data_IF_685969093213
#
_entry.id   IF_685969093213
#
_cell.length_a   1.000
_cell.length_b   1.000
_cell.length_c   1.000
_cell.angle_alpha   90.00
_cell.angle_beta   90.00
_cell.angle_gamma   90.00
#
_symmetry.space_group_name_H-M   'P 1'
#
loop_
_entity.id
_entity.type
_entity.pdbx_description
1 polymer ?
#
# COMPACT_ATOMS: atom_id res chain seq x y z
N UNK A 1 11.88 -9.11 -6.07
CA UNK A 1 10.67 -8.70 -5.29
C UNK A 1 9.81 -8.09 -6.39
N UNK A 2 8.58 -7.94 -5.48
CA UNK A 2 7.10 -7.89 -6.52
C UNK A 2 7.02 -8.36 -7.72
N UNK A 3 6.04 -8.40 -7.93
CA UNK A 3 5.68 -9.26 -9.43
C UNK A 3 4.42 -8.40 -10.47
N UNK A 4 3.94 -7.54 -9.79
CA UNK A 4 3.10 -6.88 -11.04
C UNK A 4 1.59 -7.57 -11.03
N UNK A 5 0.86 -6.85 -11.82
CA UNK A 5 -0.87 -6.89 -12.18
C UNK A 5 -0.58 -8.60 -12.46
N UNK A 6 -1.63 -9.70 -12.30
CA UNK A 6 -1.96 -11.17 -12.87
C UNK A 6 -1.78 -10.78 -14.82
N UNK A 7 -2.19 -9.50 -15.04
CA UNK A 7 -2.29 -9.53 -16.65
C UNK A 7 -0.99 -9.40 -17.84
N UNK A 8 -0.17 -9.04 -16.67
CA UNK A 8 1.15 -8.86 -16.92
C UNK A 8 2.39 -10.01 -16.42
N UNK A 9 1.78 -11.40 -16.93
CA UNK A 9 2.53 -12.57 -16.24
C UNK A 9 3.41 -12.64 -17.39
N UNK A 10 2.90 -12.73 -18.52
CA UNK A 10 3.62 -13.08 -19.58
C UNK A 10 4.64 -12.55 -20.40
N UNK A 11 4.50 -10.81 -20.26
CA UNK A 11 6.01 -10.12 -20.52
C UNK A 11 6.64 -9.84 -18.68
N UNK A 12 6.54 -10.45 -17.68
CA UNK A 12 7.22 -10.49 -16.91
C UNK A 12 8.35 -11.75 -17.16
N UNK A 13 7.62 -12.78 -17.38
CA UNK A 13 7.82 -14.28 -17.76
C UNK A 13 9.05 -14.09 -18.75
N UNK A 14 8.46 -13.11 -20.20
CA UNK A 14 9.41 -12.95 -21.12
C UNK A 14 10.62 -11.89 -20.83
N UNK A 15 10.74 -11.26 -20.29
CA UNK A 15 11.59 -10.50 -19.68
C UNK A 15 13.06 -10.88 -18.71
N UNK A 16 12.33 -11.98 -17.45
CA UNK A 16 13.27 -13.27 -16.70
C UNK A 16 13.84 -13.61 -18.22
N UNK A 17 13.04 -14.41 -19.11
CA UNK A 17 13.37 -15.20 -20.44
C UNK A 17 14.89 -14.56 -21.01
N UNK A 18 14.48 -13.70 -21.17
CA UNK A 18 15.31 -12.51 -22.36
C UNK A 18 16.70 -12.30 -20.99
N UNK A 19 16.70 -11.97 -20.57
CA UNK A 19 17.96 -11.44 -19.10
C UNK A 19 18.29 -12.91 -18.80
N UNK A 20 18.00 -14.75 -19.21
CA UNK A 20 18.57 -15.54 -19.05
C UNK A 20 18.28 -15.54 -17.53
N UNK A 21 17.65 -15.20 -16.79
CA UNK A 21 17.03 -15.63 -15.24
C UNK A 21 16.11 -16.31 -15.01
N UNK A 22 16.37 -17.28 -14.17
CA UNK A 22 15.44 -18.08 -13.56
C UNK A 22 14.78 -17.73 -11.55
N UNK A 23 13.78 -17.32 -11.56
CA UNK A 23 12.98 -16.88 -10.33
C UNK A 23 13.40 -17.96 -9.20
N UNK A 24 14.27 -18.03 -8.08
CA UNK A 24 14.40 -18.63 -7.31
C UNK A 24 12.96 -18.75 -6.14
N UNK A 25 12.72 -17.60 -6.01
CA UNK A 25 12.09 -16.83 -4.73
C UNK A 25 11.36 -15.83 -5.05
N UNK A 26 10.26 -15.93 -4.39
CA UNK A 26 9.41 -13.90 -4.19
C UNK A 26 9.54 -13.79 -2.76
N UNK A 27 9.80 -12.29 -2.72
CA UNK A 27 9.53 -11.28 -1.71
C UNK A 27 8.88 -10.20 -2.27
N UNK A 28 7.75 -10.16 -1.57
CA UNK A 28 6.20 -9.44 -1.22
C UNK A 28 6.29 -8.29 -0.68
N UNK A 29 6.41 -6.75 -1.00
CA UNK A 29 6.54 -5.74 -0.09
C UNK A 29 5.12 -5.47 0.92
N UNK A 30 3.72 -5.62 -0.06
CA UNK A 30 2.57 -5.87 0.17
C UNK A 30 1.81 -6.61 -0.34
N UNK A 31 0.69 -6.30 0.04
CA UNK A 31 -0.47 -7.29 -0.53
C UNK A 31 -1.32 -6.22 -1.63
N UNK A 32 -1.36 -5.92 -1.88
CA UNK A 32 -1.55 -5.16 -3.39
C UNK A 32 -1.46 -5.57 -4.30
N UNK A 33 -2.49 -5.67 -5.36
CA UNK A 33 -2.75 -6.67 -6.53
C UNK A 33 -1.21 -6.49 -7.55
N UNK A 34 -1.58 -5.13 -7.67
CA UNK A 34 0.31 -4.58 -8.17
C UNK A 34 1.49 -4.77 -8.32
N UNK A 35 0.92 -5.43 -6.69
CA UNK A 35 3.23 -6.12 -6.10
C UNK A 35 2.59 -7.71 -6.07
N UNK A 36 1.72 -8.12 -5.76
CA UNK A 36 1.11 -9.42 -5.64
C UNK A 36 0.88 -10.44 -6.64
N UNK A 37 -0.35 -9.85 -7.94
CA UNK A 37 -1.07 -10.36 -8.59
C UNK A 37 -0.21 -11.53 -9.43
N UNK A 38 1.33 -11.97 -9.25
CA UNK A 38 2.03 -13.45 -9.79
C UNK A 38 2.33 -13.53 -9.01
N UNK A 39 2.12 -13.50 -7.57
CA UNK A 39 2.74 -14.65 -6.66
C UNK A 39 2.74 -16.22 -6.71
N UNK A 40 0.98 -16.63 -6.94
CA UNK A 40 0.24 -17.54 -7.16
C UNK A 40 1.14 -18.44 -8.73
N UNK A 41 0.83 -17.90 -9.78
CA UNK A 41 1.06 -18.31 -10.88
C UNK A 41 2.86 -18.91 -10.92
N UNK A 42 3.39 -17.81 -10.45
CA UNK A 42 5.00 -17.85 -10.59
C UNK A 42 5.10 -19.00 -9.75
N UNK A 43 4.89 -18.96 -7.99
CA UNK A 43 4.96 -19.98 -7.51
C UNK A 43 4.76 -21.44 -7.94
N UNK A 44 3.57 -21.54 -8.52
CA UNK A 44 2.99 -23.05 -9.09
C UNK A 44 3.77 -23.24 -10.66
N UNK A 45 4.67 -22.29 -11.38
CA UNK A 45 5.37 -22.35 -12.45
C UNK A 45 6.66 -22.76 -12.62
N UNK A 46 7.28 -22.01 -11.54
CA UNK A 46 8.67 -22.05 -10.78
C UNK A 46 9.22 -22.99 -10.19
N UNK A 47 7.90 -23.70 -9.06
CA UNK A 47 7.88 -24.30 -7.87
C UNK A 47 9.08 -23.41 -6.76
N UNK A 48 8.53 -22.31 -6.67
CA UNK A 48 10.01 -21.47 -5.96
C UNK A 48 8.61 -20.92 -4.33
N UNK A 49 8.91 -20.72 -3.35
CA UNK A 49 8.65 -19.88 -2.01
C UNK A 49 8.32 -18.50 -2.12
N UNK A 50 7.31 -17.97 -1.31
CA UNK A 50 6.98 -16.72 -1.05
C UNK A 50 7.05 -16.67 0.02
N UNK A 51 7.94 -15.32 0.37
CA UNK A 51 7.97 -14.37 1.98
C UNK A 51 7.57 -13.29 1.83
N UNK A 52 6.55 -13.12 2.86
CA UNK A 52 5.98 -12.15 3.15
C UNK A 52 5.25 -11.73 4.74
N UNK A 53 5.48 -9.92 5.23
CA UNK A 53 5.19 -9.71 6.59
C UNK A 53 3.54 -10.68 6.48
N UNK A 54 3.47 -10.71 8.49
CA UNK A 54 2.47 -11.33 8.87
C UNK A 54 1.17 -10.91 8.38
N UNK A 55 0.90 -9.39 8.78
CA UNK A 55 -0.17 -8.44 8.64
C UNK A 55 -0.71 -9.05 6.70
N UNK A 56 0.77 -8.69 5.78
CA UNK A 56 0.32 -8.61 4.26
C UNK A 56 -0.57 -10.35 4.35
N UNK A 57 0.35 -10.92 4.62
CA UNK A 57 0.54 -12.50 3.99
C UNK A 57 -1.21 -12.66 4.73
N UNK A 58 -1.59 -12.65 5.76
CA UNK A 58 -2.92 -12.75 6.40
C UNK A 58 -3.91 -12.09 5.53
N UNK A 59 -3.83 -11.27 4.58
CA UNK A 59 -4.89 -10.85 3.60
C UNK A 59 -5.32 -11.52 2.85
N UNK A 60 -4.21 -12.08 2.35
CA UNK A 60 -4.38 -13.06 0.83
C UNK A 60 -4.36 -14.13 0.99
N UNK A 61 -4.01 -15.06 2.52
CA UNK A 61 -4.16 -16.54 2.84
C UNK A 61 -5.28 -17.42 2.79
N UNK A 62 -6.46 -16.68 3.00
CA UNK A 62 -7.63 -17.36 2.62
C UNK A 62 -8.75 -16.52 2.18
N UNK A 63 -9.89 -17.22 1.43
CA UNK A 63 -11.09 -16.45 0.67
C UNK A 63 -11.72 -15.70 1.75
N UNK A 64 -11.99 -16.25 3.17
CA UNK A 64 -12.47 -15.04 3.80
C UNK A 64 -12.04 -14.00 4.21
N UNK A 65 -10.61 -13.95 4.17
CA UNK A 65 -9.43 -12.62 4.46
C UNK A 65 -9.55 -11.84 3.30
N UNK A 66 -9.51 -12.55 2.08
CA UNK A 66 -9.29 -11.94 0.83
C UNK A 66 -10.71 -11.26 0.59
N UNK A 67 -12.22 -12.08 0.73
CA UNK A 67 -12.82 -11.28 0.83
C UNK A 67 -13.07 -10.12 1.51
N UNK A 68 -12.80 -10.05 2.62
CA UNK A 68 -12.92 -8.81 3.84
C UNK A 68 -11.83 -7.83 3.13
N UNK A 69 -10.76 -7.90 2.35
CA UNK A 69 -10.13 -7.00 2.10
C UNK A 69 -10.32 -6.31 0.94
N UNK A 70 -10.33 -7.11 -0.07
CA UNK A 70 -10.85 -6.86 -1.72
C UNK A 70 -12.19 -6.05 -1.91
N UNK A 71 -12.97 -5.87 -0.48
CA UNK A 71 -14.72 -5.95 -0.22
C UNK A 71 -15.42 -7.08 -2.06
N UNK A 72 -16.22 -7.76 -1.61
CA UNK A 72 -16.85 -8.32 -1.86
C UNK A 72 -18.27 -8.05 -2.04
N UNK A 73 -18.64 -7.13 -1.83
CA UNK A 73 -20.20 -5.92 -1.90
C UNK A 73 -20.30 -5.71 -3.07
N UNK A 74 -21.33 -5.96 -3.98
CA UNK A 74 -21.63 -5.47 -5.51
C UNK A 74 -20.71 -6.08 -6.28
N UNK A 75 -20.13 -7.09 -6.41
CA UNK A 75 -19.39 -8.03 -7.16
C UNK A 75 -20.08 -8.76 -7.86
N UNK A 76 -19.95 -9.96 -8.87
CA UNK A 76 -20.89 -10.88 -9.28
C UNK A 76 -20.18 -11.96 -8.60
N UNK A 77 -20.59 -13.07 -8.71
CA UNK A 77 -20.20 -14.27 -9.07
C UNK A 77 -18.49 -14.64 -9.57
N UNK A 78 -18.95 -14.38 -10.77
CA UNK A 78 -17.44 -14.65 -11.77
C UNK A 78 -16.24 -13.58 -11.60
N UNK A 79 -16.62 -12.63 -10.86
CA UNK A 79 -15.44 -11.92 -10.27
C UNK A 79 -14.86 -12.06 -8.88
N UNK A 80 -15.46 -12.58 -8.19
CA UNK A 80 -15.55 -12.95 -6.92
C UNK A 80 -14.67 -14.23 -7.02
N UNK A 81 -14.68 -14.96 -7.97
CA UNK A 81 -13.97 -16.07 -8.11
C UNK A 81 -12.84 -16.12 -9.04
N UNK A 82 -12.60 -15.24 -9.52
CA UNK A 82 -11.54 -14.61 -10.41
C UNK A 82 -10.96 -14.10 -9.32
N UNK A 83 -10.95 -13.10 -8.70
CA UNK A 83 -9.99 -12.54 -7.48
C UNK A 83 -9.86 -13.53 -6.63
N UNK A 84 -10.43 -14.76 -6.23
CA UNK A 84 -10.05 -15.75 -5.25
C UNK A 84 -8.70 -16.38 -5.88
N UNK A 85 -9.14 -16.65 -7.10
CA UNK A 85 -8.30 -17.81 -8.18
C UNK A 85 -7.05 -16.84 -8.36
N UNK A 86 -6.90 -15.91 -8.41
CA UNK A 86 -5.79 -14.98 -8.79
C UNK A 86 -4.89 -14.43 -7.42
N UNK A 87 -5.71 -13.85 -6.49
CA UNK A 87 -4.82 -13.59 -5.57
C UNK A 87 -4.79 -14.16 -4.32
N UNK A 88 -5.66 -15.35 -4.18
CA UNK A 88 -5.51 -15.77 -2.95
C UNK A 88 -4.14 -16.71 -2.94
N UNK A 89 -3.34 -16.57 -1.93
CA UNK A 89 -1.54 -17.29 -2.12
C UNK A 89 -1.46 -17.37 -0.65
N UNK A 90 -0.72 -18.73 -0.44
CA UNK A 90 -0.70 -19.50 0.72
C UNK A 90 0.98 -18.82 1.02
N UNK A 91 1.25 -18.23 1.62
CA UNK A 91 2.82 -17.45 2.10
C UNK A 91 3.44 -18.88 2.95
N UNK A 92 4.75 -19.17 2.37
CA UNK A 92 5.78 -20.25 2.73
C UNK A 92 6.89 -19.57 3.83
N UNK A 93 7.12 -18.27 4.04
CA UNK A 93 8.15 -17.66 4.74
C UNK A 93 7.09 -16.60 5.24
N UNK A 94 6.95 -16.51 6.17
CA UNK A 94 6.04 -15.45 7.11
C UNK A 94 7.08 -14.46 7.67
N UNK A 95 7.17 -13.09 7.49
CA UNK A 95 8.16 -12.30 8.23
C UNK A 95 7.39 -11.81 9.37
N UNK A 96 8.13 -11.90 10.73
CA UNK A 96 7.42 -11.77 11.91
C UNK A 96 7.93 -9.85 12.03
N UNK A 97 6.90 -9.61 13.31
CA UNK A 97 6.94 -7.83 13.16
C UNK A 97 8.29 -8.07 13.97
N UNK A 98 9.11 -8.60 14.47
CA UNK A 98 10.42 -8.67 15.13
C UNK A 98 11.45 -8.45 14.20
N UNK A 99 11.21 -9.55 13.10
CA UNK A 99 11.95 -9.87 12.47
C UNK A 99 13.01 -9.03 11.68
N UNK A 100 13.93 -8.65 11.65
CA UNK A 100 15.03 -7.56 10.73
C UNK A 100 15.40 -7.90 9.55
N UNK A 101 15.74 -9.45 9.38
CA UNK A 101 15.41 -9.95 8.21
C UNK A 101 15.55 -11.45 7.60
N UNK A 102 14.47 -11.49 6.68
CA UNK A 102 14.76 -13.09 5.76
C UNK A 102 15.43 -13.48 5.66
N UNK A 103 15.48 -14.88 5.29
CA UNK A 103 16.30 -15.87 4.31
C UNK A 103 15.92 -16.73 3.79
N UNK A 104 15.66 -16.45 2.51
CA UNK A 104 14.95 -17.60 1.19
C UNK A 104 15.82 -17.71 -0.01
N UNK A 105 15.61 -19.00 0.23
CA UNK A 105 16.94 -19.48 -1.04
C UNK A 105 18.45 -19.67 -1.01
N UNK A 106 18.66 -19.63 0.43
CA UNK A 106 20.09 -19.80 0.89
C UNK A 106 20.68 -17.86 1.18
N UNK A 107 19.93 -16.85 0.57
CA UNK A 107 20.63 -15.87 0.69
C UNK A 107 19.55 -14.87 1.90
N UNK A 108 19.84 -13.95 2.56
CA UNK A 108 19.75 -13.50 3.68
C UNK A 108 19.80 -11.89 3.24
N UNK A 109 17.97 -11.16 2.99
CA UNK A 109 17.82 -9.99 2.89
C UNK A 109 17.32 -9.16 3.88
N UNK A 110 18.18 -8.22 4.70
CA UNK A 110 17.75 -7.32 5.26
C UNK A 110 16.27 -6.36 5.02
N UNK A 111 15.29 -6.79 6.36
CA UNK A 111 14.10 -6.08 6.36
C UNK A 111 13.76 -5.06 7.33
N UNK A 112 12.80 -4.27 6.55
CA UNK A 112 12.29 -2.96 7.70
C UNK A 112 11.02 -3.03 7.31
N UNK A 113 10.20 -2.91 8.31
CA UNK A 113 8.99 -2.88 8.73
C UNK A 113 8.71 -1.53 8.86
N UNK A 114 7.61 -0.82 7.67
CA UNK A 114 7.66 0.41 7.98
C UNK A 114 5.80 0.60 7.11
N UNK A 115 5.12 0.01 8.04
CA UNK A 115 3.57 -0.07 7.81
C UNK A 115 3.02 1.94 7.81
N UNK A 116 1.72 1.88 7.06
CA UNK A 116 0.95 3.07 6.82
C UNK A 116 0.41 2.74 5.35
N UNK A 117 1.20 2.60 4.30
CA UNK A 117 1.01 2.43 3.02
C UNK A 117 0.28 1.50 2.90
N UNK A 118 0.30 0.13 3.65
CA UNK A 118 -0.48 -1.00 3.88
C UNK A 118 -0.12 -1.01 5.14
N UNK A 119 -0.84 -2.09 5.57
CA UNK A 119 -1.03 -3.20 6.33
C UNK A 119 0.12 -3.08 7.76
N UNK A 120 0.89 -3.84 7.29
CA UNK A 120 2.41 -4.19 7.40
C UNK A 120 3.26 -4.34 6.41
N UNK A 121 3.26 -3.29 5.43
CA UNK A 121 4.29 -2.52 4.44
C UNK A 121 5.77 -3.01 5.09
N UNK A 122 6.61 -4.02 4.15
CA UNK A 122 7.93 -4.00 4.33
C UNK A 122 9.03 -3.46 3.52
N UNK A 123 9.79 -3.16 3.45
CA UNK A 123 11.43 -2.11 2.55
C UNK A 123 12.25 -3.43 2.93
N UNK A 124 12.78 -3.94 1.66
CA UNK A 124 14.11 -4.71 1.68
C UNK A 124 15.13 -4.67 0.99
N UNK A 125 16.09 -4.65 1.89
CA UNK A 125 17.67 -4.75 1.53
C UNK A 125 18.20 -5.72 0.72
N UNK A 126 18.89 -5.87 -0.28
CA UNK A 126 19.76 -6.76 -0.57
C UNK A 126 21.20 -6.50 -0.08
N UNK A 127 21.73 -7.78 0.04
CA UNK A 127 23.63 -8.11 0.75
C UNK A 127 24.27 -7.49 -0.08
N UNK A 128 24.10 -6.79 -1.53
CA UNK A 128 25.27 -5.87 -2.19
C UNK A 128 24.43 -4.53 -1.88
N UNK A 129 24.01 -4.21 -1.03
CA UNK A 129 23.61 -2.80 -0.42
C UNK A 129 22.54 -2.00 -1.22
N UNK A 130 21.76 -2.82 -2.29
CA UNK A 130 20.48 -1.93 -2.57
C UNK A 130 19.21 -2.22 -1.84
N UNK A 131 18.39 -1.41 -1.90
CA UNK A 131 16.86 -0.89 -1.12
C UNK A 131 15.70 -1.01 -2.05
N UNK A 132 14.79 -2.19 -2.12
CA UNK A 132 13.66 -2.41 -2.63
C UNK A 132 13.10 -1.11 -1.65
N UNK A 133 12.17 -0.54 -2.02
CA UNK A 133 11.12 0.53 -1.44
C UNK A 133 9.93 0.23 -1.13
N UNK A 134 9.68 -0.80 -2.00
CA UNK A 134 8.31 -0.88 -2.41
C UNK A 134 7.31 0.54 -2.92
N UNK A 135 6.10 0.51 -2.21
CA UNK A 135 5.29 1.90 -1.88
C UNK A 135 5.44 2.45 -0.82
N UNK A 136 6.30 2.84 0.28
CA UNK A 136 6.88 3.13 1.02
C UNK A 136 6.96 5.14 0.17
N UNK A 137 7.19 4.97 -0.89
CA UNK A 137 7.61 6.27 -1.42
C UNK A 137 7.41 6.33 -2.83
N UNK A 138 6.13 7.63 -3.05
CA UNK A 138 6.39 7.60 -4.51
C UNK A 138 7.28 8.63 -5.03
N UNK A 139 7.93 8.18 -6.23
CA UNK A 139 8.46 9.26 -7.05
C UNK A 139 8.07 10.47 -7.39
N UNK A 140 8.55 11.75 -7.51
CA UNK A 140 8.16 12.95 -7.77
C UNK A 140 6.95 12.94 -9.00
N UNK A 141 7.17 12.28 -10.06
CA UNK A 141 6.40 12.20 -11.31
C UNK A 141 4.64 11.40 -11.03
N UNK A 142 4.71 10.70 -10.00
CA UNK A 142 3.65 9.99 -9.34
C UNK A 142 3.18 10.89 -8.45
N UNK A 143 3.92 11.85 -7.62
CA UNK A 143 3.56 12.62 -7.20
C UNK A 143 2.91 14.00 -7.45
N UNK A 144 3.06 14.48 -8.88
CA UNK A 144 2.65 15.30 -9.20
C UNK A 144 1.23 15.19 -9.48
N UNK A 145 0.62 14.03 -10.14
CA UNK A 145 -0.31 13.58 -10.67
C UNK A 145 -1.46 12.44 -9.65
N UNK A 146 -0.91 12.65 -8.17
CA UNK A 146 -1.81 11.94 -7.41
C UNK A 146 -2.29 12.91 -6.62
N UNK A 147 -4.00 12.62 -6.79
CA UNK A 147 -4.59 13.67 -6.27
C UNK A 147 -4.69 13.56 -4.45
N UNK A 148 -4.61 12.21 -4.09
CA UNK A 148 -4.46 12.01 -2.60
C UNK A 148 -3.55 10.36 -2.64
N UNK A 149 -2.57 10.67 -1.68
CA UNK A 149 -1.69 9.78 -1.81
C UNK A 149 -2.34 8.53 -0.88
N UNK A 150 -2.42 7.27 -1.32
CA UNK A 150 -3.43 6.15 -0.59
C UNK A 150 -2.19 5.84 0.57
N UNK A 151 -2.83 5.33 1.54
CA UNK A 151 -2.36 4.75 2.87
C UNK A 151 -3.50 4.21 3.82
N UNK A 152 -3.40 2.50 4.56
CA UNK A 152 -4.17 2.58 5.01
C UNK A 152 -4.03 2.87 6.60
N UNK A 153 -3.06 3.92 7.19
CA UNK A 153 -2.81 4.39 7.87
C UNK A 153 -2.08 5.94 7.87
N UNK A 154 -2.69 6.58 8.09
CA UNK A 154 -1.74 8.13 7.84
C UNK A 154 -0.70 8.61 8.72
N UNK A 155 -0.89 8.17 10.28
CA UNK A 155 -0.16 8.88 10.91
C UNK A 155 1.13 7.62 10.88
N UNK A 156 1.03 6.06 10.70
CA UNK A 156 2.34 5.49 10.44
C UNK A 156 2.76 5.53 9.32
N UNK A 157 1.99 5.95 8.45
CA UNK A 157 2.72 6.14 6.94
C UNK A 157 3.71 7.21 6.84
N UNK A 158 3.49 8.31 7.58
CA UNK A 158 4.35 9.25 7.77
C UNK A 158 5.68 9.11 8.94
N UNK A 159 5.51 8.34 9.88
CA UNK A 159 6.78 7.74 10.30
C UNK A 159 7.53 7.09 9.90
N UNK A 160 7.15 6.23 8.76
CA UNK A 160 8.16 5.05 7.93
C UNK A 160 8.36 5.86 6.50
N UNK A 161 8.10 7.07 6.04
CA UNK A 161 8.63 8.02 5.31
C UNK A 161 9.44 8.53 6.22
N UNK A 162 9.73 8.86 7.57
CA UNK A 162 11.15 9.40 8.23
C UNK A 162 11.74 8.56 8.29
N UNK A 163 11.47 7.30 8.80
CA UNK A 163 12.42 6.29 8.91
C UNK A 163 13.04 5.50 7.95
N UNK A 164 12.66 5.73 6.84
CA UNK A 164 13.21 5.43 5.41
C UNK A 164 14.58 5.94 5.00
N UNK A 165 14.28 7.42 5.65
CA UNK A 165 15.67 8.14 5.38
C UNK A 165 16.48 7.71 6.70
N UNK A 166 16.48 6.89 7.47
CA UNK A 166 17.42 6.95 8.35
C UNK A 166 18.42 5.09 7.89
N UNK A 167 17.90 4.58 6.90
CA UNK A 167 18.40 3.74 6.25
C UNK A 167 19.53 3.49 6.05
N UNK A 168 20.43 2.55 5.82
CA UNK A 168 22.02 2.72 5.30
C UNK A 168 21.79 2.58 4.38
N UNK A 169 20.98 2.64 3.40
CA UNK A 169 21.62 2.54 1.13
C UNK A 169 21.64 3.87 0.74
N UNK A 170 22.37 3.69 -0.44
CA UNK A 170 22.67 4.43 -0.73
C UNK A 170 22.07 4.59 -2.44
N UNK A 171 21.49 2.79 -2.79
CA UNK A 171 20.94 2.83 -4.26
C UNK A 171 19.42 2.55 -3.58
N UNK A 172 18.78 2.41 -4.51
CA UNK A 172 17.37 2.60 -4.00
C UNK A 172 16.46 2.37 -5.64
N UNK A 173 15.62 1.44 -5.38
CA UNK A 173 14.27 0.80 -6.57
C UNK A 173 13.22 1.01 -5.57
N UNK A 174 12.70 1.77 -6.54
CA UNK A 174 11.32 2.34 -5.68
C UNK A 174 10.06 1.59 -7.50
N UNK A 175 8.93 0.96 -6.54
CA UNK A 175 7.68 0.34 -7.30
C UNK A 175 7.60 1.47 -8.43
N UNK A 176 7.17 0.91 -9.30
CA UNK A 176 6.39 1.61 -10.81
C UNK A 176 7.63 2.75 -11.53
N UNK A 177 8.53 3.06 -11.08
CA UNK A 177 9.92 3.75 -11.88
C UNK A 177 11.39 3.16 -11.73
N UNK A 178 11.10 1.73 -11.05
CA UNK A 178 12.64 1.42 -11.29
C UNK A 178 13.43 1.69 -10.11
N UNK A 179 15.05 1.81 -10.48
CA UNK A 179 16.45 2.47 -9.74
C UNK A 179 15.83 4.54 -9.22
N UNK A 180 16.72 4.70 -8.42
CA UNK A 180 16.19 6.08 -7.79
C UNK A 180 17.89 6.52 -7.11
N UNK A 181 17.90 7.05 -8.28
CA UNK A 181 19.68 7.52 -8.15
C UNK A 181 19.70 9.47 -7.18
N UNK A 182 18.36 9.66 -6.99
CA UNK A 182 18.18 10.67 -6.06
C UNK A 182 18.43 11.01 -4.21
N UNK A 183 18.39 12.00 -4.02
CA UNK A 183 18.02 12.44 -2.59
C UNK A 183 16.63 11.42 -2.08
N UNK A 184 17.27 10.68 -1.04
CA UNK A 184 15.94 10.03 -0.63
C UNK A 184 15.36 10.69 0.43
N UNK A 185 15.75 11.52 1.12
CA UNK A 185 15.34 12.25 2.08
C UNK A 185 14.25 13.76 1.65
N UNK A 186 15.45 14.18 0.54
CA UNK A 186 13.76 15.13 0.02
C UNK A 186 12.81 14.71 -0.72
N UNK A 187 12.94 13.01 -1.14
CA UNK A 187 12.22 12.22 -1.86
C UNK A 187 11.05 12.14 -0.98
N UNK A 188 11.23 11.87 0.48
CA UNK A 188 10.62 11.51 1.77
C UNK A 188 9.53 12.67 2.06
N UNK A 189 10.46 13.90 1.96
CA UNK A 189 9.91 15.23 2.60
C UNK A 189 8.91 15.27 1.55
N UNK A 190 9.27 15.23 0.66
CA UNK A 190 8.02 16.16 -0.78
C UNK A 190 7.23 14.86 -0.29
N UNK A 191 7.05 13.68 -0.17
CA UNK A 191 5.75 12.82 0.26
C UNK A 191 5.24 12.92 0.85
N UNK A 192 5.80 13.18 2.10
CA UNK A 192 4.95 13.88 3.65
C UNK A 192 4.42 15.16 3.82
N UNK A 193 5.32 16.30 2.81
CA UNK A 193 4.58 17.30 2.53
C UNK A 193 3.46 17.23 1.72
N UNK A 194 3.20 16.30 0.69
CA UNK A 194 1.99 16.56 0.08
C UNK A 194 0.89 15.77 0.83
N UNK A 195 0.94 14.69 2.04
CA UNK A 195 -0.06 14.08 2.97
C UNK A 195 -0.31 15.16 3.78
N UNK A 196 0.59 15.92 4.35
CA UNK A 196 0.00 17.00 4.76
C UNK A 196 -0.45 18.26 4.47
N UNK A 197 -0.10 18.59 3.14
CA UNK A 197 -1.28 19.42 2.57
C UNK A 197 -2.44 19.02 2.38
N UNK A 198 -2.84 17.55 2.12
CA UNK A 198 -4.33 16.95 1.90
C UNK A 198 -4.78 17.19 3.20
N UNK A 199 -3.90 16.89 4.59
CA UNK A 199 -4.92 16.69 5.85
C UNK A 199 -5.24 18.23 6.03
N UNK A 200 -4.51 19.26 5.89
CA UNK A 200 -4.39 20.64 6.36
C UNK A 200 -5.76 21.11 5.17
N UNK A 201 -5.67 20.70 4.10
CA UNK A 201 -6.95 20.98 2.76
C UNK A 201 -8.08 20.06 3.67
N UNK A 202 -8.49 18.89 3.86
CA UNK A 202 -9.74 18.20 4.05
C UNK A 202 -10.47 18.69 5.69
N UNK A 203 -8.98 18.62 6.57
CA UNK A 203 -9.43 19.87 7.87
C UNK A 203 -10.32 21.08 7.69
N UNK A 204 -10.05 22.15 6.69
CA UNK A 204 -10.94 22.60 6.73
C UNK A 204 -12.70 22.42 6.08
N UNK A 205 -12.50 21.28 5.99
CA UNK A 205 -14.10 21.07 5.41
C UNK A 205 -14.44 20.93 6.67
N UNK A 206 -14.42 20.83 7.92
CA UNK A 206 -14.95 20.43 8.75
C UNK A 206 -15.25 21.94 9.55
N UNK A 207 -14.73 23.03 9.38
CA UNK A 207 -15.26 23.98 9.81
C UNK A 207 -17.23 24.24 10.06
N UNK A 208 -18.26 23.33 9.91
CA UNK A 208 -19.31 23.26 9.89
C UNK A 208 -19.40 21.36 9.98
N UNK A 209 -20.01 21.35 10.86
CA UNK A 209 -20.73 20.11 10.98
C UNK A 209 -20.76 18.99 10.15
N UNK A 210 -20.01 17.99 10.05
CA UNK A 210 -20.23 17.39 8.58
C UNK A 210 -20.73 15.89 9.48
N UNK A 211 -21.06 14.49 8.47
CA UNK A 211 -21.63 13.41 8.78
C UNK A 211 -20.01 12.47 8.09
N UNK A 212 -19.36 11.45 8.35
CA UNK A 212 -18.88 10.77 7.07
C UNK A 212 -19.55 11.02 5.51
N UNK A 213 -20.35 10.67 5.36
CA UNK A 213 -20.47 10.78 4.00
C UNK A 213 -20.66 12.27 3.40
N UNK A 214 -21.03 13.32 4.08
CA UNK A 214 -20.94 14.37 3.64
C UNK A 214 -19.56 14.70 3.46
N UNK A 215 -18.43 14.66 4.96
CA UNK A 215 -17.14 14.61 4.39
C UNK A 215 -16.59 14.67 3.34
N UNK A 216 -16.63 12.92 2.70
CA UNK A 216 -16.19 12.66 1.89
C UNK A 216 -16.73 12.65 0.60
N UNK A 217 -17.96 13.20 0.54
CA UNK A 217 -18.57 14.08 -1.05
C UNK A 217 -17.91 15.33 -0.81
N UNK A 218 -17.68 15.94 -0.06
CA UNK A 218 -17.02 17.04 -0.23
C UNK A 218 -15.80 17.34 -0.14
N UNK A 219 -14.80 16.44 0.49
CA UNK A 219 -13.47 16.01 0.07
C UNK A 219 -13.33 15.49 -1.54
N UNK A 220 -14.16 14.70 -2.31
CA UNK A 220 -13.82 14.60 -3.40
C UNK A 220 -14.28 15.75 -4.21
N UNK A 221 -15.33 16.36 -4.17
CA UNK A 221 -15.45 17.86 -4.81
C UNK A 221 -13.65 18.50 -4.87
N UNK A 222 -13.37 18.71 -3.80
CA UNK A 222 -12.13 19.85 -2.89
C UNK A 222 -11.30 19.18 -4.01
N UNK A 223 -10.64 17.58 -4.05
CA UNK A 223 -9.15 17.19 -4.55
C UNK A 223 -10.05 17.02 -6.19
N UNK A 224 -11.57 17.06 -6.64
CA UNK A 224 -10.94 16.87 -7.93
C UNK A 224 -11.61 15.22 -8.05
N UNK A 225 -11.60 14.52 -7.37
CA UNK A 225 -11.99 12.73 -7.51
C UNK A 225 -13.14 12.73 -7.97
N UNK A 226 -13.77 12.14 -8.90
CA UNK A 226 -15.08 11.12 -9.53
C UNK A 226 -15.35 10.26 -9.43
N UNK A 227 -16.51 9.74 -9.09
CA UNK A 227 -17.20 8.63 -9.12
C UNK A 227 -17.97 8.09 -10.47
N UNK A 228 -17.89 7.60 -11.22
CA UNK A 228 -18.73 6.24 -11.99
C UNK A 228 -19.38 5.27 -11.60
N UNK A 229 -18.49 4.57 -10.79
CA UNK A 229 -19.03 3.09 -10.46
C UNK A 229 -18.80 3.03 -8.98
N UNK A 230 -19.63 1.75 -8.44
CA UNK A 230 -19.87 1.24 -7.21
C UNK A 230 -18.28 1.21 -6.59
N UNK A 231 -17.25 0.75 -7.41
CA UNK A 231 -16.15 0.28 -7.32
C UNK A 231 -15.16 1.32 -6.78
N UNK A 232 -15.45 1.86 -7.67
CA UNK A 232 -14.26 3.86 -7.45
C UNK A 232 -14.76 4.19 -6.59
N UNK A 233 -16.44 4.30 -6.36
CA UNK A 233 -16.83 4.77 -4.21
C UNK A 233 -16.16 4.46 -3.43
N UNK A 234 -16.18 2.52 -3.58
CA UNK A 234 -15.22 1.74 -2.46
C UNK A 234 -14.20 2.46 -2.24
N UNK A 235 -13.21 2.32 -3.42
CA UNK A 235 -12.07 2.57 -3.19
C UNK A 235 -11.54 4.06 -2.70
N UNK A 236 -12.29 5.31 -3.55
CA UNK A 236 -12.32 6.30 -2.46
C UNK A 236 -12.09 6.42 -1.03
N UNK A 237 -13.39 5.90 -0.64
CA UNK A 237 -13.77 5.54 0.80
C UNK A 237 -12.40 5.32 1.79
N UNK A 238 -11.74 4.03 1.23
CA UNK A 238 -10.76 3.66 1.47
C UNK A 238 -9.62 4.54 1.66
N UNK A 239 -9.31 5.37 0.79
CA UNK A 239 -8.52 6.60 0.62
C UNK A 239 -8.81 7.45 1.55
N UNK A 240 -10.27 8.20 2.00
CA UNK A 240 -10.81 9.16 2.72
C UNK A 240 -10.40 8.64 4.13
N UNK A 241 -11.10 7.61 4.13
CA UNK A 241 -11.02 7.04 5.48
C UNK A 241 -9.91 7.10 6.68
N UNK A 242 -8.62 6.96 6.09
CA UNK A 242 -7.97 7.42 7.32
C UNK A 242 -7.53 8.89 7.08
N UNK A 243 -7.68 9.66 6.08
CA UNK A 243 -7.26 11.40 6.35
C UNK A 243 -8.38 11.55 7.72
N UNK A 244 -9.45 11.42 7.69
CA UNK A 244 -10.84 11.64 8.83
C UNK A 244 -9.93 10.74 9.93
N UNK A 245 -10.03 9.58 10.28
CA UNK A 245 -9.70 9.50 11.15
C UNK A 245 -8.26 9.78 12.10
N UNK A 246 -7.28 10.40 10.91
CA UNK A 246 -6.15 11.08 11.13
C UNK A 246 -5.99 12.50 12.37
N UNK A 247 -7.25 13.34 11.44
CA UNK A 247 -7.42 14.25 12.10
C UNK A 247 -7.98 14.17 13.47
N UNK A 248 -9.16 13.25 13.12
CA UNK A 248 -9.36 12.90 14.91
C UNK A 248 -8.41 12.45 15.70
N UNK A 249 -7.39 11.67 15.47
CA UNK A 249 -6.15 11.08 16.33
C UNK A 249 -5.02 12.14 16.70
N UNK A 250 -4.45 13.36 16.03
CA UNK A 250 -3.89 13.93 16.16
C UNK A 250 -4.81 15.63 16.78
N UNK A 251 -5.83 15.27 17.25
CA UNK A 251 -6.68 15.98 17.92
C UNK A 251 -7.42 17.58 17.31
N UNK A 252 -6.66 17.19 15.75
CA UNK A 252 -7.49 18.42 14.53
C UNK A 252 -8.64 18.54 14.21
N UNK A 253 -9.83 17.36 14.52
CA UNK A 253 -11.26 17.14 14.83
C UNK A 253 -11.39 16.22 15.86
N UNK A 254 -12.58 16.96 16.27
CA UNK A 254 -13.51 15.97 17.05
C UNK A 254 -14.74 15.04 16.25
N UNK A 255 -15.08 14.30 17.26
CA UNK A 255 -16.33 13.48 16.78
C UNK A 255 -17.65 13.44 17.96
N UNK A 256 -18.86 13.51 17.57
CA UNK A 256 -19.92 13.94 18.58
C UNK A 256 -20.77 12.78 18.10
N UNK A 257 -22.03 11.64 19.38
CA UNK A 257 -22.73 11.62 18.47
C UNK A 257 -23.98 12.56 18.79
N UNK A 258 -24.99 12.63 17.35
CA UNK A 258 -26.40 13.03 18.00
C UNK A 258 -27.48 12.73 16.71
N UNK A 259 -28.21 12.17 17.52
CA UNK A 259 -29.17 11.48 16.98
C UNK A 259 -29.13 10.45 16.03
N UNK A 260 -28.30 9.34 17.01
CA UNK A 260 -28.29 8.08 16.04
C UNK A 260 -26.85 8.73 15.17
N UNK A 261 -26.35 9.64 15.01
CA UNK A 261 -25.58 10.01 13.73
C UNK A 261 -23.97 10.45 14.20
N UNK A 262 -23.01 9.84 14.11
CA UNK A 262 -21.56 10.89 14.10
C UNK A 262 -20.86 11.53 13.36
N UNK A 263 -21.03 13.28 13.99
CA UNK A 263 -20.34 14.31 13.19
C UNK A 263 -19.02 14.37 14.08
N UNK A 264 -18.70 14.76 12.81
CA UNK A 264 -17.05 15.75 12.54
C UNK A 264 -16.92 17.15 12.95
N UNK A 265 -16.04 17.52 13.33
CA UNK A 265 -16.38 19.01 13.95
C UNK A 265 -14.71 19.33 13.96
N UNK A 266 -14.06 20.55 13.18
CA UNK A 266 -13.22 20.97 13.45
C UNK A 266 -12.92 21.47 14.93
N UNK A 267 -11.64 20.93 15.79
CA UNK A 267 -11.52 21.52 17.04
C UNK A 267 -10.54 22.97 17.06
N UNK A 268 -11.26 23.79 17.94
CA UNK A 268 -10.79 25.46 17.67
C UNK A 268 -9.44 25.44 18.46
#
# INVERSE_FOLDING_TARGET
FDNGYSKEYDELVGSLKDAGLTPAGLIVSHAHIDHHGNSKRLREAFQIPLAMSLGEAGLIASQAALERYTNYFGRSEEEKISIDTEQRCPVDCIIQPEDTSVTLCGVTFPVHHLPGHSLDHIVIGTPDGVCFAGDALLTENVLRHVKLPYCDHVGLDLKSKEAITKLPYQHWILSHKGPFDGNIRELADKNMDLVRLRLAELAKLLQRPMTRDEFYQESRRLIGMHIGTYDQLIRQERHLRPYLEQLVIDGTARLEVKNDTIYFYLNE
#
